data_IF_330301937148
#
_entry.id   IF_330301937148
#
_cell.length_a   1.000
_cell.length_b   1.000
_cell.length_c   1.000
_cell.angle_alpha   90.00
_cell.angle_beta   90.00
_cell.angle_gamma   90.00
#
_symmetry.space_group_name_H-M   'P 1'
#
loop_
_entity.id
_entity.type
_entity.pdbx_description
1 polymer ?
#
# COMPACT_ATOMS: atom_id res chain seq x y z
N UNK A 1 21.91 6.62 -6.11
CA UNK A 1 22.15 7.24 -5.08
C UNK A 1 20.70 6.20 -4.36
N UNK A 2 21.01 6.01 -2.81
CA UNK A 2 19.46 4.72 -2.30
C UNK A 2 18.97 5.85 -1.60
N UNK A 3 17.56 6.08 -2.21
CA UNK A 3 16.16 6.49 -1.45
C UNK A 3 15.74 5.34 -0.64
N UNK A 4 16.11 5.34 0.80
CA UNK A 4 15.57 4.33 1.54
C UNK A 4 13.94 4.23 1.17
N UNK A 5 13.24 2.97 1.09
CA UNK A 5 12.00 2.74 0.93
C UNK A 5 11.24 2.38 2.71
N UNK A 6 10.56 2.99 2.96
CA UNK A 6 9.98 2.91 4.14
C UNK A 6 9.01 2.25 4.11
N UNK A 7 7.72 1.12 4.57
CA UNK A 7 6.20 1.03 4.27
C UNK A 7 6.07 1.20 5.83
N UNK A 8 4.68 1.75 6.25
CA UNK A 8 3.89 1.50 7.42
C UNK A 8 2.41 0.94 7.13
N UNK A 9 2.42 -0.21 8.31
CA UNK A 9 1.33 -0.93 8.09
C UNK A 9 0.27 -0.84 9.38
N UNK A 10 -0.76 -0.14 9.35
CA UNK A 10 -1.87 -0.28 10.38
C UNK A 10 -3.00 -0.88 10.25
N UNK A 11 -2.98 -1.65 11.03
CA UNK A 11 -4.38 -2.70 11.75
C UNK A 11 -5.29 -2.56 11.82
N UNK A 12 -6.33 -2.58 11.41
CA UNK A 12 -7.80 -2.25 11.80
C UNK A 12 -7.89 -3.68 12.93
N UNK A 13 -7.67 -3.56 13.78
CA UNK A 13 -7.67 -5.20 14.64
C UNK A 13 -8.91 -5.38 15.54
N UNK A 14 -9.58 -3.84 15.44
CA UNK A 14 -10.71 -3.95 16.66
C UNK A 14 -12.35 -2.92 15.78
N UNK A 15 -13.54 -3.13 15.86
CA UNK A 15 -14.42 -2.45 15.38
C UNK A 15 -14.08 -0.81 15.92
N UNK A 16 -14.04 0.12 15.50
CA UNK A 16 -13.93 1.64 15.96
C UNK A 16 -15.82 2.22 16.06
N UNK A 17 -15.73 3.03 17.41
CA UNK A 17 -17.26 3.88 17.72
C UNK A 17 -17.66 4.84 16.39
N UNK A 18 -18.74 4.90 16.68
CA UNK A 18 -18.86 6.42 15.69
C UNK A 18 -18.07 7.33 16.35
N UNK A 19 -17.92 7.60 17.29
CA UNK A 19 -17.17 9.01 17.35
C UNK A 19 -15.70 8.83 17.38
N UNK A 20 -15.04 8.09 17.22
CA UNK A 20 -13.83 7.48 16.47
C UNK A 20 -13.54 7.59 15.10
N UNK A 21 -14.76 7.19 14.16
CA UNK A 21 -15.34 7.66 13.05
C UNK A 21 -15.17 9.27 12.98
N UNK A 22 -15.61 9.82 13.82
CA UNK A 22 -16.34 11.31 13.97
C UNK A 22 -15.05 12.04 13.69
N UNK A 23 -14.28 11.66 14.70
CA UNK A 23 -12.88 11.95 14.82
C UNK A 23 -11.89 11.93 13.79
N UNK A 24 -11.56 10.89 13.58
CA UNK A 24 -10.62 10.77 12.13
C UNK A 24 -11.38 11.57 10.56
N UNK A 25 -12.74 11.39 10.58
CA UNK A 25 -13.28 11.78 9.93
C UNK A 25 -13.19 13.84 9.60
N UNK A 26 -13.31 14.61 10.62
CA UNK A 26 -13.01 15.30 10.66
C UNK A 26 -11.69 16.09 10.52
N UNK A 27 -10.74 15.06 11.42
CA UNK A 27 -9.62 15.32 10.93
C UNK A 27 -8.71 15.16 9.57
N UNK A 28 -9.30 14.60 8.64
CA UNK A 28 -9.54 14.35 7.02
C UNK A 28 -9.60 15.24 6.28
N UNK A 29 -10.81 16.01 6.65
CA UNK A 29 -11.60 17.03 6.34
C UNK A 29 -10.91 18.36 6.51
N UNK A 30 -9.99 18.54 7.62
CA UNK A 30 -9.47 19.70 7.96
C UNK A 30 -8.14 19.59 7.15
N UNK A 31 -7.42 18.48 7.51
CA UNK A 31 -6.28 18.28 7.15
C UNK A 31 -5.39 17.89 5.83
N UNK A 32 -6.72 17.32 5.25
CA UNK A 32 -6.78 16.41 3.45
C UNK A 32 -6.95 17.39 2.65
N UNK A 33 -7.56 18.60 2.39
CA UNK A 33 -8.60 19.43 1.21
C UNK A 33 -8.84 18.31 -0.15
N UNK A 34 -8.07 18.12 -0.67
CA UNK A 34 -8.30 17.12 -2.15
C UNK A 34 -8.50 16.12 -1.56
N UNK A 35 -8.50 15.34 -0.78
CA UNK A 35 -9.78 14.08 -0.24
C UNK A 35 -11.04 14.57 -0.16
N UNK A 36 -12.26 14.30 -0.74
CA UNK A 36 -13.54 14.08 -0.62
C UNK A 36 -13.95 13.16 -0.45
N UNK A 37 -14.40 12.75 0.84
CA UNK A 37 -15.48 11.26 0.87
C UNK A 37 -16.48 11.99 1.65
N UNK A 38 -17.59 11.11 1.64
CA UNK A 38 -19.48 11.12 2.37
C UNK A 38 -18.68 10.37 3.77
N UNK A 39 -19.52 11.14 4.49
CA UNK A 39 -19.87 10.86 6.05
C UNK A 39 -20.86 9.70 5.86
N UNK A 40 -19.90 8.35 5.99
CA UNK A 40 -20.84 7.07 6.65
C UNK A 40 -20.52 6.02 7.43
N UNK A 41 -20.58 6.54 8.69
CA UNK A 41 -20.22 5.56 9.87
C UNK A 41 -20.22 4.22 9.64
N UNK A 42 -21.52 3.92 8.76
CA UNK A 42 -21.98 2.35 8.89
C UNK A 42 -21.24 1.85 7.49
N UNK A 43 -20.50 2.32 6.78
CA UNK A 43 -19.91 1.45 5.85
C UNK A 43 -17.98 1.45 5.80
N UNK A 44 -17.90 -0.12 6.34
CA UNK A 44 -16.29 -0.32 6.87
C UNK A 44 -15.63 0.41 5.89
N UNK A 45 -15.73 0.49 4.39
CA UNK A 45 -14.70 0.81 3.08
C UNK A 45 -15.00 2.71 3.63
N UNK A 46 -15.76 3.77 4.17
CA UNK A 46 -15.71 5.12 4.44
C UNK A 46 -14.68 5.01 5.48
N UNK A 47 -14.45 4.38 6.57
CA UNK A 47 -13.29 4.13 7.12
C UNK A 47 -12.05 3.57 6.72
N UNK A 48 -11.66 3.32 6.49
CA UNK A 48 -10.33 3.02 5.46
C UNK A 48 -9.93 3.65 4.96
N UNK A 49 -10.96 4.21 4.05
CA UNK A 49 -10.22 5.30 2.99
C UNK A 49 -10.13 6.58 4.10
N UNK A 50 -10.70 7.15 4.86
CA UNK A 50 -10.23 8.20 5.92
C UNK A 50 -8.95 7.73 6.39
N UNK A 51 -8.92 6.46 7.40
CA UNK A 51 -7.52 6.02 8.04
C UNK A 51 -6.35 5.97 7.09
N UNK A 52 -6.57 5.60 6.00
CA UNK A 52 -5.84 6.00 4.49
C UNK A 52 -5.19 7.16 4.50
N UNK A 53 -5.86 8.10 4.64
CA UNK A 53 -5.44 9.22 4.42
C UNK A 53 -5.00 10.03 5.71
N UNK A 54 -4.83 9.69 6.79
CA UNK A 54 -4.46 9.82 7.89
C UNK A 54 -3.24 9.29 7.93
N UNK A 55 -2.36 8.43 7.36
CA UNK A 55 -1.10 7.83 7.59
C UNK A 55 0.08 8.93 6.91
N UNK A 56 -0.17 9.41 6.07
CA UNK A 56 0.33 10.45 5.85
C UNK A 56 0.94 11.56 7.09
N UNK A 57 -0.20 12.19 7.56
CA UNK A 57 -0.35 12.88 8.93
C UNK A 57 0.55 12.42 9.71
N UNK A 58 0.35 11.02 10.20
CA UNK A 58 0.92 10.33 10.93
C UNK A 58 2.40 10.12 11.39
N UNK A 59 3.32 10.09 9.58
CA UNK A 59 3.91 9.65 9.28
C UNK A 59 4.87 11.41 9.54
N UNK A 60 4.83 12.71 9.19
CA UNK A 60 5.24 14.06 9.23
C UNK A 60 5.10 14.38 10.69
N UNK A 61 3.96 13.51 11.87
CA UNK A 61 4.20 14.27 12.99
C UNK A 61 5.17 13.35 14.03
N UNK A 62 5.73 11.83 13.16
CA UNK A 62 6.53 11.32 13.71
C UNK A 62 8.05 11.96 13.33
N UNK A 63 7.82 12.17 12.07
CA UNK A 63 9.01 13.14 11.86
C UNK A 63 9.08 14.80 12.29
N UNK A 64 8.02 14.38 13.43
CA UNK A 64 8.26 16.28 14.12
C UNK A 64 8.27 17.13 12.66
N UNK A 65 8.04 16.84 12.09
CA UNK A 65 6.82 18.13 11.01
C UNK A 65 5.98 18.65 11.54
N UNK A 66 5.35 19.91 11.65
CA UNK A 66 3.97 20.54 11.75
C UNK A 66 3.19 20.15 10.73
N UNK A 67 1.93 20.24 11.16
CA UNK A 67 1.25 20.22 9.45
C UNK A 67 0.90 21.65 8.90
N UNK A 68 1.62 22.71 9.38
CA UNK A 68 1.53 23.80 8.87
C UNK A 68 3.18 23.99 8.15
N UNK A 69 4.07 23.07 8.19
CA UNK A 69 4.99 22.99 7.46
C UNK A 69 5.50 21.97 5.90
N UNK A 70 4.30 21.65 6.14
CA UNK A 70 4.48 20.98 4.48
C UNK A 70 3.15 20.94 3.66
N UNK A 71 3.09 20.66 2.21
CA UNK A 71 2.08 20.17 1.21
C UNK A 71 1.83 19.55 0.93
N UNK A 72 0.84 19.19 0.68
CA UNK A 72 0.71 17.44 -0.29
C UNK A 72 0.51 17.75 -1.87
N UNK A 73 1.06 17.69 -2.62
CA UNK A 73 1.03 17.45 -4.02
C UNK A 73 0.81 16.31 -4.72
N UNK A 74 -0.34 16.76 -5.68
CA UNK A 74 -0.29 15.46 -6.51
C UNK A 74 -0.14 15.83 -8.18
N UNK A 75 0.36 14.43 -8.52
CA UNK A 75 1.15 14.94 -10.57
C UNK A 75 -0.72 14.59 -11.15
N UNK A 76 -0.41 15.35 -12.41
CA UNK A 76 -1.70 14.73 -12.82
C UNK A 76 -2.20 13.47 -12.92
N UNK A 77 -1.55 12.37 -13.07
CA UNK A 77 -1.54 11.02 -12.55
C UNK A 77 -2.16 10.48 -11.35
N UNK A 78 -2.68 11.38 -10.55
CA UNK A 78 -2.86 11.33 -8.65
C UNK A 78 -1.42 10.41 -8.07
N UNK A 79 -0.49 10.43 -8.49
CA UNK A 79 0.59 10.34 -7.76
C UNK A 79 0.99 11.35 -6.60
N UNK A 80 1.05 10.98 -5.49
CA UNK A 80 1.11 11.65 -4.44
C UNK A 80 2.88 12.26 -3.85
N UNK A 81 3.08 13.40 -3.30
CA UNK A 81 4.43 13.89 -3.06
C UNK A 81 4.05 14.40 -2.12
N UNK A 82 5.28 14.57 -0.96
CA UNK A 82 4.73 15.55 0.83
C UNK A 82 5.97 16.60 0.01
N UNK A 83 6.11 17.88 0.21
CA UNK A 83 6.86 19.07 0.05
C UNK A 83 6.95 19.55 1.31
N UNK A 84 7.66 19.87 2.23
CA UNK A 84 8.81 20.70 3.52
C UNK A 84 8.49 21.62 2.74
N UNK A 85 8.14 22.39 3.90
CA UNK A 85 8.77 24.32 3.62
C UNK A 85 10.65 24.42 3.94
N UNK A 86 11.11 24.91 2.81
CA UNK A 86 12.60 25.28 2.83
C UNK A 86 12.79 25.91 3.85
N UNK A 87 11.99 26.64 4.98
CA UNK A 87 12.21 27.42 6.30
C UNK A 87 14.08 26.69 6.97
N UNK A 88 15.06 27.23 6.80
CA UNK A 88 15.77 26.89 7.54
C UNK A 88 16.88 25.64 7.04
N UNK A 89 16.47 25.25 5.94
CA UNK A 89 16.86 23.72 4.95
C UNK A 89 18.16 24.58 3.82
N UNK A 90 19.03 23.77 4.18
CA UNK A 90 19.91 24.33 2.86
C UNK A 90 19.22 23.93 1.14
N UNK A 91 19.27 24.47 0.03
CA UNK A 91 18.67 24.01 -1.12
C UNK A 91 18.43 23.26 -1.66
N UNK A 92 19.94 22.51 -1.18
CA UNK A 92 20.70 21.12 -2.29
C UNK A 92 19.73 20.02 -1.06
N UNK A 93 19.61 20.13 0.22
CA UNK A 93 18.88 19.23 0.72
C UNK A 93 16.99 19.52 0.72
N UNK A 94 16.67 20.61 0.73
CA UNK A 94 15.26 20.71 0.30
C UNK A 94 15.09 20.01 -0.56
N UNK A 95 16.14 20.23 -1.89
CA UNK A 95 15.59 19.10 -3.09
C UNK A 95 15.70 17.99 -2.97
N UNK A 96 15.93 17.07 -2.31
CA UNK A 96 16.02 15.85 -1.64
C UNK A 96 15.19 15.35 -0.54
N UNK A 97 14.47 16.68 0.05
CA UNK A 97 13.65 16.38 1.04
C UNK A 97 12.01 15.93 0.99
N UNK A 98 11.80 16.05 -0.59
CA UNK A 98 10.64 15.42 -1.30
C UNK A 98 10.37 13.85 -0.40
N UNK A 99 9.08 13.84 -0.28
CA UNK A 99 8.24 12.63 0.12
C UNK A 99 7.34 12.15 -0.68
N UNK A 100 7.86 11.16 -2.16
CA UNK A 100 6.50 10.35 -2.45
C UNK A 100 5.59 9.46 -1.64
N UNK A 101 4.54 8.97 -1.37
CA UNK A 101 4.01 8.01 -1.05
C UNK A 101 2.85 7.30 -1.86
N UNK A 102 2.68 6.20 -1.56
CA UNK A 102 1.54 5.46 -1.86
C UNK A 102 0.74 4.71 -1.60
N UNK A 103 -0.85 5.15 -0.67
CA UNK A 103 -1.67 4.19 -0.25
C UNK A 103 -2.14 3.06 -0.97
N UNK A 104 -2.42 1.98 0.25
CA UNK A 104 -3.40 0.77 -0.01
C UNK A 104 -3.63 0.60 0.72
N UNK A 105 -5.19 0.02 1.09
CA UNK A 105 -5.94 -0.89 2.03
C UNK A 105 -6.55 -2.28 1.73
N UNK A 106 -7.08 -3.35 2.68
CA UNK A 106 -7.69 -4.82 1.97
C UNK A 106 -8.07 -4.95 3.19
N UNK A 107 -9.41 -4.60 3.56
CA UNK A 107 -10.25 -5.42 4.71
C UNK A 107 -9.69 -4.62 6.02
N UNK A 108 -8.98 -5.49 6.86
CA UNK A 108 -8.74 -5.13 8.40
C UNK A 108 -7.08 -4.62 7.98
N UNK A 109 -6.14 -4.41 6.94
CA UNK A 109 -5.07 -3.17 6.89
C UNK A 109 -5.18 -2.61 5.90
N UNK A 110 -4.73 -1.18 6.79
CA UNK A 110 -4.19 -0.10 5.63
C UNK A 110 -2.25 0.07 5.60
N UNK A 111 -1.83 0.29 4.46
CA UNK A 111 -0.24 0.43 4.14
C UNK A 111 -0.21 1.83 3.50
N UNK A 112 1.21 2.44 3.99
CA UNK A 112 1.83 3.30 2.98
C UNK A 112 3.20 3.16 3.08
N UNK A 113 3.27 2.87 1.45
CA UNK A 113 4.60 3.10 1.01
C UNK A 113 5.54 4.30 0.80
N UNK A 114 6.29 4.65 1.32
CA UNK A 114 7.07 5.94 0.78
C UNK A 114 8.75 6.31 0.72
N UNK A 115 9.19 7.54 0.26
CA UNK A 115 10.50 7.64 -0.56
C UNK A 115 10.47 8.80 -0.16
N UNK A 116 11.91 9.17 -0.06
CA UNK A 116 12.51 10.40 0.44
C UNK A 116 13.53 10.65 -0.68
N UNK A 117 13.59 11.63 -1.32
CA UNK A 117 14.49 12.27 -2.59
C UNK A 117 14.55 13.05 -3.58
N UNK A 118 14.44 13.56 -4.73
CA UNK A 118 14.06 14.18 -5.38
C UNK A 118 12.77 14.07 -5.84
N UNK A 119 11.52 15.32 -6.03
CA UNK A 119 11.01 14.90 -6.93
C UNK A 119 10.29 13.98 -7.80
N UNK A 120 11.32 13.85 -8.78
CA UNK A 120 10.98 12.70 -10.01
C UNK A 120 11.63 11.49 -9.33
N UNK A 121 12.04 11.47 -8.11
CA UNK A 121 12.71 9.96 -8.00
C UNK A 121 11.56 9.48 -7.13
N UNK A 122 10.79 10.21 -6.69
CA UNK A 122 9.70 9.60 -5.60
C UNK A 122 8.21 9.53 -5.86
N UNK A 123 8.00 9.87 -6.86
CA UNK A 123 6.34 9.95 -6.97
C UNK A 123 5.99 8.44 -7.67
N UNK A 124 6.92 7.80 -8.20
CA UNK A 124 6.86 6.11 -9.01
C UNK A 124 7.05 5.49 -7.74
N UNK A 125 6.31 5.29 -6.98
CA UNK A 125 5.92 4.19 -5.64
C UNK A 125 4.42 3.61 -5.73
N UNK A 126 4.79 2.58 -4.91
CA UNK A 126 3.04 1.79 -4.99
C UNK A 126 3.01 0.71 -4.25
N UNK A 127 2.22 1.09 -3.73
CA UNK A 127 1.88 -0.48 -2.74
C UNK A 127 0.55 -1.08 -2.86
N UNK A 128 0.98 -2.98 -3.33
CA UNK A 128 -0.44 -3.93 -3.23
C UNK A 128 -0.75 -4.38 -1.89
N UNK A 129 -1.79 -4.70 -1.95
CA UNK A 129 -2.27 -5.55 -0.44
C UNK A 129 -3.47 -6.89 -0.88
N UNK A 130 -3.38 -7.61 -0.47
CA UNK A 130 -4.40 -8.93 -0.95
C UNK A 130 -4.61 -9.57 0.20
N UNK A 131 -5.44 -9.85 1.06
CA UNK A 131 -6.04 -11.12 1.65
C UNK A 131 -5.76 -12.41 1.30
N UNK A 132 -4.97 -13.16 1.96
CA UNK A 132 -5.20 -14.71 1.85
C UNK A 132 -6.45 -15.09 2.12
N UNK A 133 -7.58 -15.08 1.43
CA UNK A 133 -9.24 -15.68 1.70
C UNK A 133 -9.81 -15.56 0.13
N UNK A 134 -11.01 -16.08 0.74
CA UNK A 134 -11.54 -16.17 -0.69
C UNK A 134 -12.74 -15.44 -0.34
N UNK A 135 -13.33 -14.33 -1.14
CA UNK A 135 -14.56 -13.46 -1.02
C UNK A 135 -15.63 -14.08 -2.52
N UNK A 136 -16.62 -14.55 -2.07
CA UNK A 136 -17.76 -14.81 -0.95
C UNK A 136 -16.87 -16.15 -0.36
N UNK A 137 -17.27 -15.90 0.76
CA UNK A 137 -16.51 -17.17 1.76
C UNK A 137 -17.09 -18.89 1.71
N UNK A 138 -18.39 -18.53 0.81
CA UNK A 138 -18.46 -20.17 0.54
C UNK A 138 -18.28 -20.54 -0.78
N UNK A 139 -17.20 -19.31 -1.49
CA UNK A 139 -16.13 -20.05 -2.35
C UNK A 139 -15.07 -20.79 -2.25
N UNK A 140 -15.11 -21.79 -3.30
CA UNK A 140 -13.37 -22.57 -3.54
C UNK A 140 -12.71 -21.89 -3.87
N UNK A 141 -11.28 -22.18 -3.56
CA UNK A 141 -10.67 -21.60 -4.36
C UNK A 141 -9.99 -21.39 -5.16
N UNK A 142 -10.83 -22.70 -6.34
CA UNK A 142 -10.39 -22.76 -7.49
C UNK A 142 -11.00 -21.77 -8.28
N UNK A 143 -12.07 -21.48 -7.81
CA UNK A 143 -13.88 -20.88 -8.31
C UNK A 143 -13.79 -19.58 -8.40
N UNK A 144 -12.62 -19.46 -7.02
CA UNK A 144 -12.31 -17.72 -6.83
C UNK A 144 -11.32 -17.57 -7.89
N UNK A 145 -9.74 -18.53 -7.94
CA UNK A 145 -8.86 -17.96 -8.98
C UNK A 145 -9.64 -17.91 -10.49
N UNK A 146 -10.55 -18.61 -10.35
CA UNK A 146 -11.01 -18.40 -12.10
C UNK A 146 -11.53 -17.47 -12.40
N UNK A 147 -12.52 -16.85 -11.23
CA UNK A 147 -13.50 -15.40 -11.21
C UNK A 147 -12.59 -14.83 -11.51
N UNK A 148 -11.22 -14.70 -11.31
CA UNK A 148 -9.83 -13.34 -11.50
C UNK A 148 -9.14 -13.79 -12.61
N UNK A 149 -8.74 -14.90 -12.96
CA UNK A 149 -7.93 -15.33 -14.64
C UNK A 149 -8.08 -14.19 -15.17
N UNK A 150 -8.87 -13.74 -15.60
CA UNK A 150 -9.01 -11.84 -16.62
C UNK A 150 -7.95 -11.28 -15.98
N UNK A 151 -7.66 -10.87 -15.33
CA UNK A 151 -6.39 -10.55 -14.92
C UNK A 151 -5.25 -10.74 -14.79
N UNK A 152 -5.38 -12.12 -14.92
CA UNK A 152 -3.60 -12.53 -15.82
C UNK A 152 -3.91 -13.18 -16.56
N UNK A 153 -1.75 -13.65 -17.33
CA UNK A 153 -1.20 -13.96 -18.40
C UNK A 153 -1.77 -15.19 -18.40
N UNK A 154 -1.47 -16.00 -19.54
CA UNK A 154 -1.44 -17.11 -19.94
C UNK A 154 -0.06 -17.80 -18.91
N UNK A 155 1.03 -17.12 -18.89
CA UNK A 155 1.57 -17.75 -18.03
C UNK A 155 1.59 -17.78 -16.67
N UNK A 156 1.46 -16.31 -15.77
CA UNK A 156 0.64 -16.51 -14.72
C UNK A 156 -0.53 -17.46 -14.16
N UNK A 157 -1.31 -17.68 -15.26
CA UNK A 157 -2.00 -18.67 -15.03
C UNK A 157 -1.58 -20.17 -14.79
N UNK A 158 -0.47 -20.79 -15.48
CA UNK A 158 0.46 -21.68 -15.59
C UNK A 158 0.82 -21.73 -14.11
N UNK A 159 0.67 -21.22 -13.51
CA UNK A 159 1.37 -21.02 -11.81
C UNK A 159 0.81 -21.00 -10.92
N UNK A 160 -1.03 -21.12 -11.21
CA UNK A 160 -1.97 -21.78 -10.39
C UNK A 160 -2.95 -22.34 -10.61
N UNK A 161 -1.96 -23.98 -11.41
CA UNK A 161 -2.79 -25.02 -11.76
C UNK A 161 -3.91 -25.93 -11.27
N UNK A 162 -4.68 -26.03 -11.45
CA UNK A 162 -6.02 -26.82 -11.01
C UNK A 162 -5.68 -27.87 -10.06
N UNK A 163 -4.52 -28.87 -10.07
CA UNK A 163 -4.08 -29.64 -9.74
C UNK A 163 -2.95 -29.68 -7.99
N UNK A 164 -2.90 -28.02 -7.72
CA UNK A 164 -1.59 -27.94 -6.90
C UNK A 164 -3.12 -27.32 -5.60
N UNK A 165 -2.38 -27.79 -4.48
CA UNK A 165 -3.51 -27.60 -2.93
C UNK A 165 -3.92 -26.04 -3.07
N UNK A 166 -5.18 -25.66 -2.34
CA UNK A 166 -5.73 -24.64 -2.58
C UNK A 166 -5.15 -23.70 -1.59
N UNK A 167 -4.05 -23.69 -0.64
CA UNK A 167 -3.46 -23.07 -0.29
C UNK A 167 -1.95 -22.32 -0.95
N UNK A 168 -1.61 -23.09 -1.36
CA UNK A 168 -0.43 -22.87 -2.68
C UNK A 168 -0.76 -22.31 -3.80
N UNK A 169 -2.55 -22.23 -4.57
CA UNK A 169 -3.17 -21.40 -5.15
C UNK A 169 -3.37 -20.27 -4.63
N UNK A 170 -3.89 -20.05 -3.73
CA UNK A 170 -4.76 -18.79 -2.81
C UNK A 170 -3.30 -18.16 -2.35
N UNK A 171 -2.01 -18.52 -2.15
CA UNK A 171 -1.09 -17.98 -2.03
C UNK A 171 -0.15 -17.56 -3.16
N UNK A 172 -0.03 -17.80 -4.44
CA UNK A 172 0.08 -17.96 -5.77
C UNK A 172 -0.48 -16.47 -6.31
N UNK A 173 -1.52 -16.61 -6.27
CA UNK A 173 -2.54 -15.68 -6.96
C UNK A 173 -2.84 -14.17 -5.81
N UNK A 174 -2.69 -14.71 -4.80
CA UNK A 174 -1.95 -13.23 -3.87
C UNK A 174 -1.16 -12.90 -4.33
N UNK A 175 -0.17 -13.05 -4.48
CA UNK A 175 1.13 -12.59 -4.72
C UNK A 175 1.31 -11.60 -6.21
N UNK A 176 0.85 -12.26 -7.22
CA UNK A 176 0.59 -12.26 -8.72
C UNK A 176 -0.27 -11.29 -8.87
N UNK A 177 -1.52 -10.64 -7.97
CA UNK A 177 -2.11 -9.78 -7.89
C UNK A 177 -1.54 -8.58 -6.74
N UNK A 178 -0.87 -8.69 -6.04
CA UNK A 178 -0.27 -7.57 -5.63
C UNK A 178 0.67 -7.43 -5.85
N UNK A 179 1.25 -7.65 -6.44
CA UNK A 179 2.19 -7.27 -7.59
C UNK A 179 2.08 -6.14 -8.80
N UNK A 180 0.72 -6.99 -9.52
CA UNK A 180 0.19 -5.52 -10.39
C UNK A 180 -0.50 -4.90 -9.67
N UNK A 181 -1.23 -4.83 -8.72
CA UNK A 181 -1.84 -4.19 -8.14
C UNK A 181 -0.87 -2.55 -7.15
N UNK A 182 0.72 -2.94 -6.96
CA UNK A 182 1.87 -2.16 -6.56
C UNK A 182 2.17 -1.50 -7.82
N UNK A 183 2.37 -2.09 -8.50
CA UNK A 183 2.65 -1.62 -10.17
C UNK A 183 2.15 -0.78 -11.07
N UNK A 184 0.62 -0.86 -11.05
CA UNK A 184 -0.56 0.22 -11.53
C UNK A 184 -0.16 1.03 -10.70
N UNK A 185 -0.42 0.96 -9.13
CA UNK A 185 -0.59 2.74 -8.14
C UNK A 185 0.62 2.71 -8.27
N UNK A 186 2.23 2.40 -8.86
CA UNK A 186 3.25 3.23 -9.12
C UNK A 186 3.07 4.35 -9.85
N UNK A 187 2.71 3.44 -11.03
CA UNK A 187 2.77 4.23 -12.52
C UNK A 187 1.56 5.42 -12.38
N UNK A 188 0.46 5.01 -11.83
CA UNK A 188 -0.64 5.97 -11.79
C UNK A 188 -1.73 5.73 -12.57
N UNK A 189 -1.89 4.22 -12.80
CA UNK A 189 -2.80 3.90 -13.83
C UNK A 189 -4.73 4.03 -13.38
N UNK A 190 -4.94 4.59 -13.48
CA UNK A 190 -6.95 4.96 -13.91
C UNK A 190 -7.42 3.59 -13.36
N UNK A 191 -9.00 3.77 -12.62
CA UNK A 191 -9.28 2.86 -12.20
C UNK A 191 -10.04 2.07 -13.80
N UNK A 192 -9.86 0.57 -13.94
CA UNK A 192 -10.74 0.15 -14.88
C UNK A 192 -8.85 -0.05 -15.75
N UNK A 193 -7.92 0.09 -15.63
CA UNK A 193 -6.64 -0.62 -16.21
C UNK A 193 -6.77 -1.73 -16.51
N UNK A 194 -6.13 -2.48 -17.83
CA UNK A 194 -6.24 -3.94 -17.96
C UNK A 194 -4.98 -4.28 -17.20
N UNK A 195 -5.15 -5.15 -15.95
CA UNK A 195 -4.24 -6.46 -15.49
C UNK A 195 -3.53 -6.93 -16.55
N UNK A 196 -4.30 -7.80 -17.44
CA UNK A 196 -3.83 -8.86 -18.54
C UNK A 196 -2.66 -8.13 -19.32
N UNK A 197 -2.55 -7.03 -19.48
CA UNK A 197 -0.88 -5.96 -20.13
C UNK A 197 -0.08 -6.54 -18.87
N UNK A 198 -0.18 -6.79 -17.68
CA UNK A 198 1.37 -6.88 -17.24
C UNK A 198 1.24 -8.71 -17.00
N UNK A 199 2.94 -8.76 -17.17
CA UNK A 199 3.08 -10.25 -16.60
C UNK A 199 3.99 -10.28 -15.53
N UNK A 200 4.16 -11.20 -14.52
CA UNK A 200 4.73 -11.26 -13.66
C UNK A 200 5.76 -12.43 -13.89
N UNK A 201 6.44 -13.16 -14.03
CA UNK A 201 7.49 -13.78 -14.63
C UNK A 201 8.19 -14.42 -12.84
N UNK A 202 7.59 -14.47 -11.58
CA UNK A 202 8.11 -15.27 -10.65
C UNK A 202 9.45 -15.85 -10.38
N UNK A 203 9.02 -16.79 -10.84
CA UNK A 203 10.34 -17.57 -11.04
C UNK A 203 11.75 -17.76 -11.10
N UNK A 204 11.95 -16.60 -12.46
CA UNK A 204 12.88 -15.69 -13.30
C UNK A 204 13.35 -14.88 -12.05
N UNK A 205 12.04 -14.01 -11.82
CA UNK A 205 11.93 -12.50 -11.79
C UNK A 205 12.21 -11.59 -12.71
N UNK A 206 11.31 -11.82 -13.64
CA UNK A 206 11.34 -10.57 -14.42
C UNK A 206 9.52 -10.24 -14.56
N UNK A 207 9.51 -9.08 -14.83
CA UNK A 207 8.16 -8.72 -15.13
C UNK A 207 8.11 -7.70 -16.50
N UNK A 208 7.38 -7.86 -16.85
CA UNK A 208 7.22 -7.17 -18.46
C UNK A 208 5.32 -6.12 -18.36
N UNK A 209 5.57 -5.19 -19.16
CA UNK A 209 4.57 -4.49 -19.03
C UNK A 209 3.93 -4.00 -20.54
N UNK A 210 3.03 -4.48 -21.47
CA UNK A 210 2.50 -4.21 -23.04
C UNK A 210 3.85 -5.14 -23.79
N UNK A 211 4.58 -6.38 -23.04
CA UNK A 211 5.74 -7.25 -24.22
C UNK A 211 6.97 -6.16 -23.97
N UNK A 212 6.98 -5.05 -23.44
CA UNK A 212 7.93 -4.40 -23.19
C UNK A 212 8.77 -5.09 -21.46
N UNK A 213 10.02 -5.47 -21.22
CA UNK A 213 10.65 -5.53 -19.29
C UNK A 213 10.53 -3.72 -18.46
N UNK A 214 10.12 -4.28 -17.78
CA UNK A 214 10.01 -3.52 -16.81
C UNK A 214 11.40 -3.09 -16.27
N UNK A 215 12.16 -2.47 -16.33
CA UNK A 215 13.70 -2.18 -16.26
C UNK A 215 13.32 -0.70 -15.06
N UNK A 216 14.19 -1.26 -14.20
CA UNK A 216 14.45 0.09 -12.96
C UNK A 216 13.52 0.13 -12.31
N UNK A 217 12.66 -1.13 -12.28
CA UNK A 217 11.48 -1.44 -10.78
C UNK A 217 12.41 -2.22 -9.33
N UNK A 218 12.07 -1.94 -8.49
CA UNK A 218 12.39 -3.11 -7.49
C UNK A 218 10.73 -3.22 -6.93
N UNK A 219 10.73 -4.59 -7.03
CA UNK A 219 9.77 -4.96 -5.68
C UNK A 219 9.97 -6.17 -4.83
N UNK A 220 9.57 -5.37 -3.46
CA UNK A 220 9.53 -5.82 -2.35
C UNK A 220 8.46 -7.00 -1.93
N UNK A 221 8.56 -7.72 -1.56
CA UNK A 221 7.32 -8.99 -1.70
C UNK A 221 7.79 -9.29 -0.03
N UNK A 222 6.25 -9.41 0.78
CA UNK A 222 6.60 -9.31 2.14
C UNK A 222 5.13 -9.85 2.55
N UNK A 223 5.16 -10.58 3.84
CA UNK A 223 3.72 -11.24 4.46
C UNK A 223 3.63 -10.36 5.78
N UNK A 224 2.23 -10.21 5.76
CA UNK A 224 1.62 -9.58 7.28
C UNK A 224 0.62 -10.53 7.80
N UNK A 225 0.93 -10.70 9.24
CA UNK A 225 -0.29 -11.30 9.78
C UNK A 225 -1.18 -10.67 10.93
N UNK A 226 -2.06 -10.88 11.45
CA UNK A 226 -2.68 -9.68 11.92
C UNK A 226 -3.62 -10.25 13.18
N UNK A 227 -3.78 -10.30 13.88
CA UNK A 227 -5.21 -10.80 14.85
C UNK A 227 -5.97 -9.62 14.86
N UNK A 228 -6.74 -10.18 14.33
CA UNK A 228 -8.33 -9.23 14.56
C UNK A 228 -9.53 -9.45 15.35
N UNK A 229 -9.62 -8.84 16.26
CA UNK A 229 -11.19 -8.98 17.20
C UNK A 229 -12.22 -8.83 16.46
N UNK A 230 -13.09 -9.48 16.31
CA UNK A 230 -14.53 -9.21 15.54
C UNK A 230 -15.72 -10.02 15.92
N UNK A 231 -16.33 -9.52 16.99
CA UNK A 231 -17.43 -9.99 17.73
C UNK A 231 -17.30 -10.88 18.81
N UNK A 232 -15.76 -10.32 19.53
CA UNK A 232 -15.49 -10.63 20.49
C UNK A 232 -14.30 -11.68 20.29
N UNK A 233 -14.47 -12.21 19.11
CA UNK A 233 -13.53 -13.48 18.61
C UNK A 233 -12.16 -13.12 18.33
N UNK A 234 -11.15 -13.33 18.63
CA UNK A 234 -9.61 -12.70 17.74
C UNK A 234 -9.86 -13.93 17.01
N UNK A 235 -9.38 -12.93 15.65
CA UNK A 235 -9.16 -13.86 14.16
C UNK A 235 -8.02 -13.91 13.71
N UNK A 236 -7.27 -14.78 13.20
CA UNK A 236 -5.77 -14.78 12.19
C UNK A 236 -6.49 -14.12 10.55
N UNK A 237 -5.45 -13.16 10.60
CA UNK A 237 -5.73 -12.46 9.17
C UNK A 237 -4.34 -12.13 8.27
N UNK A 238 -3.78 -13.33 7.25
CA UNK A 238 -2.73 -13.03 6.53
C UNK A 238 -3.02 -12.07 5.44
N UNK A 239 -1.76 -11.52 5.03
CA UNK A 239 -2.13 -10.51 4.35
C UNK A 239 -0.52 -10.92 3.27
N UNK A 240 -0.48 -11.07 1.64
CA UNK A 240 0.36 -10.70 1.09
C UNK A 240 0.73 -9.19 0.57
N UNK A 241 1.63 -8.37 0.94
CA UNK A 241 2.19 -7.24 0.35
C UNK A 241 3.40 -6.88 -0.09
N UNK A 242 3.15 -6.13 -1.33
CA UNK A 242 4.50 -5.94 -2.42
C UNK A 242 4.19 -3.96 -2.53
N UNK A 243 5.23 -4.09 -2.15
CA UNK A 243 5.86 -2.68 -2.77
C UNK A 243 6.40 -2.87 -4.05
N UNK A 244 6.43 -1.72 -5.05
CA UNK A 244 6.52 -1.59 -6.07
C UNK A 244 7.06 0.17 -6.29
N UNK A 245 8.49 -0.15 -6.58
CA UNK A 245 9.11 1.55 -6.55
C UNK A 245 10.48 1.62 -7.98
N UNK A 246 10.53 3.00 -8.26
CA UNK A 246 11.60 2.78 -10.23
C UNK A 246 12.78 3.74 -9.07
N UNK A 247 13.94 2.53 -9.30
CA UNK A 247 15.22 2.29 -9.16
C UNK A 247 16.24 3.47 -10.51
N UNK A 248 14.85 3.02 -11.55
CA UNK A 248 16.52 3.42 -12.64
C UNK A 248 17.51 2.57 -13.07
N UNK A 249 17.33 1.17 -12.39
CA UNK A 249 18.11 0.30 -12.80
C UNK A 249 18.19 -0.22 -13.95
N UNK A 250 19.02 -0.80 -14.41
CA UNK A 250 18.91 -1.83 -16.09
C UNK A 250 18.44 -3.01 -15.93
N UNK A 251 17.86 -3.69 -15.10
CA UNK A 251 17.43 -4.84 -14.32
C UNK A 251 16.30 -4.40 -13.65
N UNK A 252 14.83 -5.49 -13.71
CA UNK A 252 13.86 -5.15 -12.53
C UNK A 252 14.63 -5.80 -11.39
N UNK A 253 13.88 -5.99 -10.19
CA UNK A 253 14.85 -6.54 -8.82
C UNK A 253 13.71 -7.43 -7.90
N UNK A 254 13.22 -8.14 -7.39
CA UNK A 254 12.82 -9.08 -6.76
C UNK A 254 13.69 -8.85 -5.23
N UNK A 255 12.66 -8.52 -4.23
CA UNK A 255 13.54 -8.58 -3.02
C UNK A 255 12.34 -9.69 -1.81
N UNK A 256 12.45 -10.80 -1.53
CA UNK A 256 11.91 -11.22 -0.61
C UNK A 256 11.90 -11.18 1.05
N UNK A 257 11.15 -10.77 1.27
CA UNK A 257 11.59 -10.72 2.78
C UNK A 257 10.66 -11.69 3.66
N UNK A 258 11.27 -13.07 3.98
CA UNK A 258 10.65 -14.34 4.40
C UNK A 258 11.39 -14.26 6.34
N UNK A 259 12.22 -12.99 6.28
CA UNK A 259 12.31 -13.05 8.11
C UNK A 259 12.21 -11.46 8.73
N UNK A 260 11.37 -12.07 9.78
CA UNK A 260 10.84 -11.03 10.27
C UNK A 260 11.61 -9.77 10.77
N UNK A 261 13.00 -10.09 11.37
CA UNK A 261 13.96 -9.03 11.66
C UNK A 261 14.18 -8.09 10.69
N UNK A 262 14.43 -8.24 9.52
CA UNK A 262 14.74 -7.71 7.95
C UNK A 262 13.96 -7.11 7.86
N UNK A 263 12.50 -7.23 7.91
CA UNK A 263 11.47 -6.08 7.91
C UNK A 263 11.24 -5.11 8.78
N UNK A 264 11.13 -5.84 10.01
CA UNK A 264 11.39 -4.18 11.15
C UNK A 264 12.32 -3.36 10.87
N UNK A 265 13.29 -3.58 9.67
CA UNK A 265 14.45 -2.28 9.48
C UNK A 265 13.48 -1.47 8.45
N UNK A 266 13.01 -1.73 7.82
CA UNK A 266 11.93 -1.02 6.85
C UNK A 266 10.31 -0.79 6.69
N UNK A 267 9.55 -2.24 7.70
CA UNK A 267 8.38 -2.00 7.54
C UNK A 267 8.15 -1.91 9.13
N UNK A 268 7.14 -0.52 9.64
CA UNK A 268 6.59 0.10 10.65
C UNK A 268 4.97 -0.33 11.03
N UNK A 269 4.67 -1.34 11.85
CA UNK A 269 3.37 -1.62 12.35
C UNK A 269 2.65 -0.80 13.31
N UNK A 270 1.35 -0.33 13.05
CA UNK A 270 0.72 0.63 14.13
C UNK A 270 -0.36 -0.35 13.98
N UNK A 271 -1.38 0.04 15.34
CA UNK A 271 -2.43 -0.48 15.09
C UNK A 271 -3.71 0.75 15.31
N UNK A 272 -5.08 0.64 15.11
CA UNK A 272 -5.40 1.50 14.90
C UNK A 272 -6.11 2.69 17.04
N UNK A 273 -5.46 2.15 17.96
CA UNK A 273 -6.03 2.22 19.02
C UNK A 273 -4.80 3.41 19.09
N UNK A 274 -3.34 2.87 18.51
CA UNK A 274 -2.40 3.73 18.50
C UNK A 274 -2.84 5.50 17.67
N UNK A 275 -3.16 5.11 16.23
CA UNK A 275 -3.56 6.07 15.57
C UNK A 275 -4.75 6.91 16.63
N UNK A 276 -5.63 6.59 16.56
CA UNK A 276 -6.79 7.48 17.34
C UNK A 276 -6.06 8.10 18.28
N UNK A 277 -5.09 7.57 19.36
CA UNK A 277 -4.44 8.05 20.64
C UNK A 277 -3.75 9.31 20.08
N UNK A 278 -3.16 9.68 18.81
CA UNK A 278 -2.57 10.87 17.99
C UNK A 278 -3.37 11.74 17.47
N UNK A 279 -4.40 11.41 17.17
CA UNK A 279 -5.85 12.68 16.65
C UNK A 279 -5.19 13.96 16.81
N UNK A 280 -5.46 14.21 18.51
CA UNK A 280 -5.03 15.64 18.93
C UNK A 280 -4.23 16.10 18.48
N UNK A 281 -2.96 15.45 17.98
CA UNK A 281 -1.35 16.02 18.13
C UNK A 281 -1.26 16.13 16.41
N UNK A 282 -2.37 15.58 15.82
CA UNK A 282 -1.70 15.65 14.00
C UNK A 282 -2.39 16.81 13.44
N UNK A 283 -3.48 17.91 13.87
CA UNK A 283 -3.71 19.44 13.33
C UNK A 283 -2.40 20.09 13.65
N UNK A 284 -1.76 19.88 14.93
CA UNK A 284 -0.55 20.59 15.28
C UNK A 284 0.52 21.38 14.06
#
# INVERSE_FOLDING_TARGET
MDCPLLVWMLSLNREVSIEEYKECYELVKQCVPHFKIKHEPANGESFRQIVSQMMPLLMMRHRRVPRSKWKDNATPLGKHWIEQDPEGMHPDRWLRSMIGYSLAYENSLVGMAMVQGRQREVVNIGIGIKQLAVEPRDVTVKAYAESLSHKLTTLELSFITPDLADDVILRRLCILLALKQAYIKAIGQPIGFDWSRLEFNIPQEEAMGDGAPLQGWEFRIFRSVLGVKRRGVLIEETYQCVSAFFRGTKESKFVWHDNQKDLESWVQFINIDQMIKVIPKLTA
#
